data_IF_834421342327
#
_entry.id   IF_834421342327
#
_cell.length_a   1.000
_cell.length_b   1.000
_cell.length_c   1.000
_cell.angle_alpha   90.00
_cell.angle_beta   90.00
_cell.angle_gamma   90.00
#
_symmetry.space_group_name_H-M   'P 1'
#
loop_
_entity.id
_entity.type
_entity.pdbx_description
1 polymer ?
#
# COMPACT_ATOMS: atom_id res chain seq x y z
N UNK A 1 -34.77 50.81 28.97
CA UNK A 1 -35.20 49.73 27.64
C UNK A 1 -34.54 48.97 26.82
N UNK A 2 -34.11 47.80 27.26
CA UNK A 2 -33.73 46.63 26.35
C UNK A 2 -33.67 46.67 25.13
N UNK A 3 -32.52 46.54 24.35
CA UNK A 3 -32.10 46.11 22.78
C UNK A 3 -31.08 45.48 23.21
N UNK A 4 -31.55 43.70 22.94
CA UNK A 4 -30.05 42.93 22.69
C UNK A 4 -29.74 42.84 21.46
N UNK A 5 -28.29 42.97 21.30
CA UNK A 5 -27.53 42.75 19.41
C UNK A 5 -27.66 41.42 19.24
N UNK A 6 -28.12 40.55 19.16
CA UNK A 6 -28.07 39.26 18.41
C UNK A 6 -27.15 39.37 16.94
N UNK A 7 -25.98 38.77 16.97
CA UNK A 7 -25.18 38.36 15.80
C UNK A 7 -25.82 37.25 15.23
N UNK A 8 -25.91 37.31 13.63
CA UNK A 8 -26.37 37.06 12.83
C UNK A 8 -25.38 36.39 12.00
N UNK A 9 -25.59 34.62 12.19
CA UNK A 9 -24.37 33.60 11.73
C UNK A 9 -25.08 33.73 10.64
N UNK A 10 -24.40 33.53 9.33
CA UNK A 10 -24.90 33.30 7.93
C UNK A 10 -23.91 32.25 7.37
N UNK A 11 -25.20 31.22 7.41
CA UNK A 11 -24.90 29.74 7.21
C UNK A 11 -25.32 29.48 5.54
N UNK A 12 -24.75 29.69 4.16
CA UNK A 12 -25.63 29.36 2.86
C UNK A 12 -25.61 27.57 3.03
N UNK A 13 -27.09 27.21 1.83
CA UNK A 13 -27.75 26.12 2.44
C UNK A 13 -27.31 25.21 1.21
N UNK A 14 -27.20 23.83 1.98
CA UNK A 14 -27.33 22.34 1.47
C UNK A 14 -28.66 21.96 0.85
N UNK A 15 -28.36 21.85 -0.34
CA UNK A 15 -30.00 20.99 -1.18
C UNK A 15 -30.00 19.83 -1.04
N UNK A 16 -31.50 20.01 -0.23
CA UNK A 16 -32.25 18.76 -0.33
C UNK A 16 -33.07 18.93 -1.50
N UNK A 17 -32.85 17.80 -1.97
CA UNK A 17 -33.94 17.29 -3.70
C UNK A 17 -34.50 15.91 -2.80
N UNK A 18 -35.80 15.70 -2.47
CA UNK A 18 -36.90 15.01 -2.31
C UNK A 18 -37.48 14.33 -3.69
N UNK A 19 -36.90 13.04 -3.85
CA UNK A 19 -37.35 12.46 -4.85
C UNK A 19 -38.92 11.80 -4.26
N UNK A 20 -39.88 12.03 -5.02
CA UNK A 20 -41.58 11.84 -5.04
C UNK A 20 -41.52 10.52 -5.23
N UNK A 21 -42.16 9.31 -4.80
CA UNK A 21 -42.30 8.35 -5.13
C UNK A 21 -43.93 8.36 -5.95
N UNK A 22 -43.84 7.51 -7.39
CA UNK A 22 -45.39 7.49 -7.75
C UNK A 22 -44.94 6.64 -8.95
N UNK A 23 -45.70 5.24 -8.66
CA UNK A 23 -45.97 4.34 -9.52
C UNK A 23 -45.41 3.93 -10.48
N UNK A 24 -44.29 2.65 -10.64
CA UNK A 24 -45.54 1.80 -11.29
C UNK A 24 -44.68 0.29 -11.14
N UNK A 25 -45.85 -1.19 -10.26
CA UNK A 25 -45.22 -1.97 -10.09
C UNK A 25 -45.60 -2.92 -11.50
N UNK A 26 -44.67 -3.50 -11.96
CA UNK A 26 -45.17 -4.77 -13.43
C UNK A 26 -44.24 -5.24 -13.35
N UNK A 27 -43.66 -6.47 -12.53
CA UNK A 27 -43.86 -7.97 -13.54
C UNK A 27 -42.30 -8.45 -14.04
N UNK A 28 -41.89 -9.21 -13.20
CA UNK A 28 -40.59 -9.24 -13.45
C UNK A 28 -40.94 -10.56 -14.24
N UNK A 29 -40.44 -11.06 -15.34
CA UNK A 29 -40.47 -12.20 -15.88
C UNK A 29 -39.26 -13.27 -15.45
N UNK A 30 -39.23 -14.11 -14.82
CA UNK A 30 -38.36 -15.22 -14.79
C UNK A 30 -37.03 -15.52 -15.52
N UNK A 31 -35.81 -15.24 -15.27
CA UNK A 31 -34.87 -16.42 -14.75
C UNK A 31 -33.81 -15.57 -14.71
N UNK A 32 -32.97 -16.08 -13.91
CA UNK A 32 -31.36 -15.65 -13.61
C UNK A 32 -30.67 -14.35 -12.89
N UNK A 33 -31.38 -13.64 -12.24
CA UNK A 33 -30.32 -12.05 -11.61
C UNK A 33 -30.32 -12.77 -9.86
N UNK A 34 -30.17 -14.06 -9.24
CA UNK A 34 -29.96 -14.20 -7.45
C UNK A 34 -28.78 -14.63 -7.91
N UNK A 35 -27.72 -15.03 -9.22
CA UNK A 35 -26.47 -15.71 -9.10
C UNK A 35 -25.18 -14.37 -8.78
N UNK A 36 -25.82 -12.97 -9.65
CA UNK A 36 -24.72 -12.14 -9.79
C UNK A 36 -24.74 -10.85 -8.61
N UNK A 37 -25.76 -10.98 -7.64
CA UNK A 37 -25.82 -10.09 -6.44
C UNK A 37 -25.12 -10.59 -5.13
N UNK A 38 -24.98 -12.06 -4.91
CA UNK A 38 -25.14 -12.62 -3.55
C UNK A 38 -23.58 -12.43 -2.93
N UNK A 39 -22.71 -12.04 -4.03
CA UNK A 39 -21.40 -11.87 -3.83
C UNK A 39 -20.42 -11.20 -3.38
N UNK A 40 -21.35 -9.86 -2.68
CA UNK A 40 -21.11 -8.93 -2.12
C UNK A 40 -22.43 -8.69 -0.86
N UNK A 41 -22.15 -8.55 0.08
CA UNK A 41 -21.17 -7.88 0.86
C UNK A 41 -21.17 -8.46 2.37
N UNK A 42 -19.67 -8.96 1.92
CA UNK A 42 -18.96 -9.29 3.81
C UNK A 42 -18.80 -7.87 4.13
N UNK A 43 -19.56 -7.66 5.15
CA UNK A 43 -19.67 -6.30 6.33
C UNK A 43 -18.42 -5.39 6.17
N UNK A 44 -18.45 -4.67 5.90
CA UNK A 44 -17.91 -3.05 5.83
C UNK A 44 -18.21 -1.62 5.32
N UNK A 45 -18.72 -1.29 7.12
CA UNK A 45 -19.69 0.11 7.23
C UNK A 45 -18.63 1.12 7.10
N UNK A 46 -18.26 0.83 6.36
CA UNK A 46 -16.55 2.17 5.91
C UNK A 46 -16.10 2.42 4.89
N UNK A 47 -17.36 2.41 3.82
CA UNK A 47 -17.21 2.48 2.25
C UNK A 47 -17.38 4.36 1.87
N UNK A 48 -17.76 5.27 2.81
CA UNK A 48 -17.85 6.36 3.31
C UNK A 48 -16.81 7.27 4.02
N UNK A 49 -15.64 6.72 4.25
CA UNK A 49 -14.73 7.51 4.99
C UNK A 49 -13.95 8.34 3.67
N UNK A 50 -14.39 9.45 3.98
CA UNK A 50 -13.34 10.45 3.11
C UNK A 50 -12.24 10.78 3.08
N UNK A 51 -11.46 9.40 4.11
CA UNK A 51 -10.00 9.29 4.46
C UNK A 51 -9.25 8.31 3.88
N UNK A 52 -8.54 8.75 3.26
CA UNK A 52 -7.46 7.64 2.67
C UNK A 52 -7.18 5.89 3.40
N UNK A 53 -7.04 5.07 2.78
CA UNK A 53 -6.65 4.14 3.50
C UNK A 53 -5.40 4.10 4.05
N UNK A 54 -5.03 3.52 5.48
CA UNK A 54 -3.92 3.72 5.80
C UNK A 54 -3.18 2.43 5.41
N UNK A 55 -1.90 2.58 5.29
CA UNK A 55 -0.66 1.82 4.57
C UNK A 55 -0.01 1.10 5.71
N UNK A 56 -0.24 -0.38 5.34
CA UNK A 56 0.38 -1.20 6.49
C UNK A 56 1.30 -2.26 5.13
N UNK A 57 2.64 -2.25 5.60
CA UNK A 57 3.70 -3.21 4.83
C UNK A 57 3.51 -4.06 4.72
N UNK A 58 2.65 -5.01 5.51
CA UNK A 58 2.47 -6.71 6.16
C UNK A 58 1.33 -6.78 4.76
N UNK A 59 0.46 -5.63 4.42
CA UNK A 59 -1.31 -6.17 4.02
C UNK A 59 -1.03 -4.86 2.54
N UNK A 60 0.53 -5.11 2.09
CA UNK A 60 0.06 -3.83 0.72
C UNK A 60 -0.29 -4.13 -0.02
N UNK A 61 -0.76 -5.58 -0.63
CA UNK A 61 -1.50 -5.95 -1.58
C UNK A 61 -2.67 -5.67 -1.52
N UNK A 62 -3.52 -5.61 -0.39
CA UNK A 62 -4.82 -5.12 0.01
C UNK A 62 -4.68 -3.85 -0.09
N UNK A 63 -3.79 -2.72 0.59
CA UNK A 63 -3.65 -1.14 0.77
C UNK A 63 -3.20 -1.03 -0.73
N UNK A 64 -2.71 -1.47 -2.06
CA UNK A 64 -2.72 -1.57 -3.19
C UNK A 64 -3.95 -1.23 -3.91
N UNK A 65 -4.91 -2.00 -3.78
CA UNK A 65 -6.18 -2.58 -4.07
C UNK A 65 -7.36 -1.40 -3.95
N UNK A 66 -7.21 -0.97 -2.75
CA UNK A 66 -7.78 0.00 -1.83
C UNK A 66 -7.29 1.73 -2.08
N UNK A 67 -6.20 1.99 -2.03
CA UNK A 67 -5.59 3.09 -2.49
C UNK A 67 -5.82 3.35 -3.82
N UNK A 68 -5.73 2.55 -4.71
CA UNK A 68 -6.02 2.52 -6.52
C UNK A 68 -7.39 2.68 -6.58
N UNK A 69 -8.63 2.63 -5.87
CA UNK A 69 -9.82 2.51 -6.04
C UNK A 69 -10.14 4.05 -4.89
N UNK A 70 -9.97 4.57 -4.18
CA UNK A 70 -9.56 5.96 -3.70
C UNK A 70 -9.11 7.03 -4.55
N UNK A 71 -8.26 6.56 -5.27
CA UNK A 71 -7.47 7.71 -6.20
C UNK A 71 -8.46 7.73 -7.50
N UNK A 72 -8.81 6.72 -7.79
CA UNK A 72 -9.80 6.52 -9.05
C UNK A 72 -11.18 7.28 -8.90
N UNK A 73 -11.60 7.08 -7.45
CA UNK A 73 -12.84 7.88 -7.03
C UNK A 73 -13.47 9.20 -7.39
N UNK A 74 -11.58 10.16 -6.95
CA UNK A 74 -11.58 11.18 -7.21
C UNK A 74 -11.42 11.61 -8.45
N UNK A 75 -10.32 11.16 -9.28
CA UNK A 75 -10.02 11.79 -10.26
C UNK A 75 -9.22 10.48 -11.08
N UNK A 76 -9.22 9.96 -12.39
CA UNK A 76 -8.52 9.54 -12.95
C UNK A 76 -6.89 9.23 -13.36
N UNK A 77 -6.74 10.70 -13.45
CA UNK A 77 -5.58 11.36 -13.81
C UNK A 77 -4.76 11.09 -12.49
N UNK A 78 -4.85 11.28 -10.95
CA UNK A 78 -4.36 10.91 -10.09
C UNK A 78 -3.70 9.94 -9.74
N UNK A 79 -4.31 8.47 -10.22
CA UNK A 79 -3.77 7.30 -10.52
C UNK A 79 -2.82 6.95 -11.62
N UNK A 80 -2.92 7.86 -12.33
CA UNK A 80 -1.98 7.26 -13.88
C UNK A 80 -1.00 8.26 -13.26
N UNK A 81 -0.83 9.56 -12.86
CA UNK A 81 0.40 10.52 -12.44
C UNK A 81 0.88 9.65 -11.54
N UNK A 82 0.73 8.39 -10.90
CA UNK A 82 1.78 7.30 -10.11
C UNK A 82 2.29 6.68 -10.66
N UNK A 83 1.84 6.40 -11.95
CA UNK A 83 2.52 5.24 -13.08
C UNK A 83 3.13 5.90 -13.87
N UNK A 84 3.06 6.81 -14.17
CA UNK A 84 3.80 7.47 -15.65
C UNK A 84 4.78 8.11 -15.12
N UNK A 85 4.57 9.20 -14.06
CA UNK A 85 5.45 10.05 -13.40
C UNK A 85 4.83 11.60 -14.27
N UNK A 86 5.43 12.64 -13.25
CA UNK A 86 5.08 14.25 -14.01
C UNK A 86 5.75 14.49 -15.26
N UNK A 87 5.12 14.63 -16.53
CA UNK A 87 5.87 15.37 -17.57
C UNK A 87 7.00 15.84 -17.43
N UNK A 88 8.33 15.35 -17.85
CA UNK A 88 9.14 16.37 -17.83
C UNK A 88 9.19 17.46 -19.11
N UNK A 89 9.42 18.62 -18.67
CA UNK A 89 9.32 19.68 -19.61
C UNK A 89 10.12 19.67 -20.84
N UNK A 90 9.23 19.27 -21.85
CA UNK A 90 10.31 19.15 -23.81
C UNK A 90 10.67 20.47 -23.56
N UNK A 91 11.96 20.55 -24.23
CA UNK A 91 12.95 21.26 -24.50
C UNK A 91 12.09 21.64 -26.45
N UNK A 92 11.77 22.98 -26.39
CA UNK A 92 11.15 23.17 -27.82
C UNK A 92 12.07 23.74 -28.82
N UNK A 93 12.57 23.37 -29.55
CA UNK A 93 13.75 23.64 -30.48
C UNK A 93 13.04 23.86 -32.00
N UNK A 94 12.01 25.26 -31.60
CA UNK A 94 11.74 26.13 -32.96
C UNK A 94 13.07 26.41 -33.66
N UNK A 95 13.04 25.55 -34.56
CA UNK A 95 13.78 26.39 -35.95
C UNK A 95 12.82 27.40 -36.62
N UNK A 96 12.60 28.43 -36.42
CA UNK A 96 12.50 29.10 -37.97
C UNK A 96 12.59 30.75 -37.43
N UNK A 97 13.71 31.64 -37.58
CA UNK A 97 14.33 32.55 -37.74
C UNK A 97 13.21 33.81 -37.49
N UNK A 98 13.83 34.38 -36.82
CA UNK A 98 13.56 36.15 -36.03
C UNK A 98 12.75 36.60 -35.14
N UNK A 99 13.57 37.17 -33.94
CA UNK A 99 13.24 38.60 -33.17
C UNK A 99 13.37 38.15 -31.57
N UNK A 100 14.58 38.32 -31.24
CA UNK A 100 14.51 37.98 -29.30
C UNK A 100 13.58 37.67 -28.26
N UNK A 101 13.02 36.55 -28.29
CA UNK A 101 12.26 36.27 -27.43
C UNK A 101 12.90 35.50 -26.30
N UNK A 102 12.76 35.79 -25.05
CA UNK A 102 13.43 35.09 -24.12
C UNK A 102 12.75 33.69 -24.19
N UNK A 103 13.27 32.44 -23.97
CA UNK A 103 12.49 31.38 -23.81
C UNK A 103 11.58 31.47 -22.75
N UNK A 104 10.36 31.77 -22.57
CA UNK A 104 9.90 31.16 -21.29
C UNK A 104 9.09 29.80 -21.49
N UNK A 105 9.47 28.50 -20.67
CA UNK A 105 9.06 27.75 -20.54
C UNK A 105 7.25 27.62 -20.30
N UNK A 106 6.88 27.69 -21.29
CA UNK A 106 5.10 27.51 -21.44
C UNK A 106 4.77 26.41 -21.23
N UNK A 107 4.20 25.77 -20.33
CA UNK A 107 4.16 24.59 -19.51
C UNK A 107 2.42 24.59 -20.36
N UNK A 108 2.11 23.70 -21.07
CA UNK A 108 1.09 22.81 -21.69
C UNK A 108 -0.09 22.78 -20.61
N UNK A 109 -1.19 23.51 -20.74
CA UNK A 109 -2.42 22.76 -20.00
C UNK A 109 -2.32 21.46 -19.37
N UNK A 110 -2.05 20.64 -20.19
CA UNK A 110 -1.62 19.25 -20.07
C UNK A 110 -1.02 18.81 -19.17
N UNK A 111 0.26 19.54 -19.59
CA UNK A 111 1.65 19.16 -18.36
C UNK A 111 1.09 19.44 -17.14
N UNK A 112 0.24 21.42 -17.44
CA UNK A 112 0.04 21.82 -15.30
C UNK A 112 -1.15 20.92 -14.81
N UNK A 113 -1.78 20.10 -15.74
CA UNK A 113 -3.47 19.34 -15.19
C UNK A 113 -2.36 18.20 -14.75
N UNK A 114 -1.58 17.60 -15.04
CA UNK A 114 -0.41 16.72 -15.02
C UNK A 114 0.61 17.02 -13.20
N UNK A 115 0.65 18.12 -12.93
CA UNK A 115 1.41 18.15 -11.63
C UNK A 115 0.36 18.74 -10.94
N UNK A 116 -0.85 19.15 -11.02
CA UNK A 116 -1.61 19.22 -10.25
C UNK A 116 -2.14 17.76 -9.58
N UNK A 117 -2.19 16.79 -10.53
CA UNK A 117 -2.37 15.31 -9.90
C UNK A 117 -1.49 14.40 -9.60
N UNK A 118 -0.21 15.31 -10.03
CA UNK A 118 1.12 14.61 -9.00
C UNK A 118 1.11 14.84 -7.51
N UNK A 119 1.13 16.59 -7.92
CA UNK A 119 0.73 17.38 -6.00
C UNK A 119 -0.42 15.92 -5.76
N UNK A 120 -1.39 16.13 -5.56
CA UNK A 120 -2.91 15.69 -5.03
C UNK A 120 -1.97 13.95 -4.70
N UNK A 121 -1.49 13.27 -5.52
CA UNK A 121 -1.26 12.02 -5.42
C UNK A 121 -0.46 11.97 -4.46
N UNK A 122 0.94 12.83 -4.31
CA UNK A 122 1.75 13.01 -3.28
C UNK A 122 0.80 13.08 -1.90
N UNK A 123 0.18 13.83 -1.69
CA UNK A 123 -0.62 14.57 -0.77
C UNK A 123 -1.70 13.29 -0.31
N UNK A 124 -2.15 12.65 -1.01
CA UNK A 124 -3.09 10.91 -0.67
C UNK A 124 -1.73 9.99 -0.57
N UNK A 125 -1.07 10.09 -1.09
CA UNK A 125 0.20 9.08 -0.42
C UNK A 125 0.67 9.11 0.85
N UNK A 126 0.83 10.87 1.01
CA UNK A 126 1.49 11.54 1.94
C UNK A 126 0.36 10.71 3.27
N UNK A 127 -0.91 11.06 3.52
CA UNK A 127 -1.87 10.89 4.31
C UNK A 127 -2.48 9.34 4.90
N UNK A 128 -2.14 8.53 3.76
CA UNK A 128 -1.80 7.07 4.09
C UNK A 128 -1.16 6.90 4.97
N UNK A 129 0.34 7.20 4.60
CA UNK A 129 1.47 6.72 5.38
C UNK A 129 1.80 7.24 6.65
N UNK A 130 1.82 6.16 7.76
CA UNK A 130 2.15 6.18 8.95
C UNK A 130 3.67 6.90 8.79
N UNK A 131 3.88 7.92 10.14
CA UNK A 131 5.56 8.60 10.27
C UNK A 131 6.27 7.61 9.62
N UNK A 132 6.64 6.68 10.06
CA UNK A 132 7.90 5.72 10.14
C UNK A 132 8.22 5.05 8.74
N UNK A 133 7.13 5.26 7.53
CA UNK A 133 7.12 4.73 6.56
C UNK A 133 7.40 6.36 5.69
N UNK A 134 6.42 6.92 6.13
CA UNK A 134 6.63 8.29 5.35
C UNK A 134 8.30 9.15 5.80
N UNK A 135 8.86 8.97 6.92
CA UNK A 135 10.31 9.62 6.72
C UNK A 135 11.16 8.94 5.89
N UNK A 136 11.00 7.75 5.77
CA UNK A 136 11.85 7.02 4.31
C UNK A 136 11.74 7.80 3.29
N UNK A 137 10.12 7.88 2.69
CA UNK A 137 9.76 8.58 1.05
C UNK A 137 9.79 10.05 1.12
N UNK A 138 10.29 10.97 2.67
CA UNK A 138 9.98 12.31 2.35
C UNK A 138 10.95 13.20 1.71
N UNK A 139 12.02 12.82 1.26
CA UNK A 139 13.32 13.39 0.15
C UNK A 139 12.32 12.94 -1.28
N UNK A 140 11.42 11.99 -2.02
CA UNK A 140 10.95 12.19 -2.89
C UNK A 140 10.18 13.25 -3.75
N UNK A 141 10.84 14.01 -4.61
CA UNK A 141 9.53 14.99 -5.58
C UNK A 141 8.40 14.50 -6.40
N UNK A 142 8.17 13.15 -6.00
CA UNK A 142 7.34 12.79 -7.45
C UNK A 142 6.24 11.54 -6.68
N UNK A 143 4.90 11.48 -6.96
CA UNK A 143 4.21 10.66 -6.73
C UNK A 143 4.39 8.97 -6.88
N UNK A 144 5.23 8.73 -8.12
CA UNK A 144 5.88 7.79 -8.76
C UNK A 144 7.30 7.14 -7.98
N UNK A 145 8.09 8.32 -7.70
CA UNK A 145 9.10 7.66 -6.73
C UNK A 145 8.53 7.12 -5.72
N UNK A 146 7.88 8.36 -4.65
CA UNK A 146 7.39 7.33 -3.38
C UNK A 146 6.51 5.84 -3.99
N UNK A 147 5.76 5.66 -4.56
CA UNK A 147 5.43 4.80 -4.94
C UNK A 147 6.42 3.54 -5.29
N UNK A 148 6.95 3.57 -6.17
CA UNK A 148 8.26 2.81 -6.56
C UNK A 148 9.29 2.62 -5.42
N UNK A 149 9.54 3.35 -4.25
CA UNK A 149 10.30 3.13 -2.92
C UNK A 149 9.18 2.45 -1.89
N UNK A 150 7.57 2.40 -1.96
CA UNK A 150 7.01 1.38 -1.33
C UNK A 150 7.54 0.31 -1.66
N UNK A 151 7.26 -0.13 -3.34
CA UNK A 151 7.35 -1.17 -4.16
C UNK A 151 9.02 -1.83 -3.61
N UNK A 152 9.60 -1.53 -3.28
CA UNK A 152 10.69 -1.89 -3.36
C UNK A 152 11.24 -1.96 -1.76
N UNK A 153 10.56 -1.25 -0.90
CA UNK A 153 10.73 -1.71 0.86
C UNK A 153 10.06 -3.03 0.82
N UNK A 154 8.92 -3.68 0.34
CA UNK A 154 8.31 -4.72 0.31
C UNK A 154 8.67 -5.46 -0.05
N UNK A 155 9.48 -5.29 -1.43
CA UNK A 155 10.34 -6.19 -2.34
C UNK A 155 11.14 -6.37 -1.28
N UNK A 156 12.54 -5.59 -0.88
CA UNK A 156 13.35 -6.00 -0.22
C UNK A 156 13.06 -6.65 1.17
N UNK A 157 12.12 -6.33 1.83
CA UNK A 157 11.17 -7.10 3.13
C UNK A 157 11.08 -9.25 2.87
N UNK A 158 10.83 -8.79 1.49
CA UNK A 158 10.46 -10.11 1.14
C UNK A 158 11.86 -10.80 0.67
N UNK A 159 12.65 -10.39 0.21
CA UNK A 159 13.89 -11.20 -0.11
C UNK A 159 14.76 -11.00 0.93
N UNK A 160 14.82 -10.78 2.18
CA UNK A 160 16.05 -10.28 3.11
C UNK A 160 14.92 -11.47 3.85
N UNK A 161 13.59 -12.05 3.72
CA UNK A 161 12.78 -12.91 4.65
C UNK A 161 13.34 -13.98 3.79
N UNK A 162 13.07 -14.46 2.53
CA UNK A 162 13.65 -15.37 2.03
C UNK A 162 15.19 -15.97 2.19
N UNK A 163 16.42 -14.54 2.20
CA UNK A 163 17.41 -14.71 2.42
C UNK A 163 18.09 -15.12 3.81
N UNK A 164 17.45 -14.77 4.72
CA UNK A 164 17.07 -15.02 5.96
C UNK A 164 17.10 -16.91 6.41
N UNK A 165 16.14 -17.15 5.39
CA UNK A 165 14.88 -18.29 5.53
C UNK A 165 16.07 -19.49 5.66
N UNK A 166 16.93 -19.46 4.23
CA UNK A 166 17.92 -19.52 3.56
C UNK A 166 19.27 -20.20 4.36
N UNK A 167 19.84 -19.13 4.41
CA UNK A 167 20.77 -19.52 5.76
C UNK A 167 20.43 -19.73 6.81
N UNK A 168 19.60 -19.52 7.89
CA UNK A 168 18.83 -20.67 8.61
C UNK A 168 18.73 -22.06 8.20
N UNK A 169 18.24 -22.48 6.93
CA UNK A 169 18.18 -23.76 6.69
C UNK A 169 19.42 -24.02 6.58
N UNK A 170 20.30 -23.63 5.90
CA UNK A 170 22.02 -24.04 5.97
C UNK A 170 22.68 -24.14 7.09
N UNK A 171 22.38 -23.50 8.35
CA UNK A 171 22.57 -23.92 9.54
C UNK A 171 22.22 -25.16 10.29
N UNK A 172 20.88 -25.09 10.11
CA UNK A 172 20.05 -25.93 10.62
C UNK A 172 20.85 -27.60 9.78
N UNK A 173 20.78 -27.92 8.44
CA UNK A 173 21.55 -29.03 7.72
C UNK A 173 22.71 -29.00 8.16
N UNK A 174 23.47 -28.22 8.23
CA UNK A 174 24.43 -28.13 8.85
C UNK A 174 25.39 -28.19 10.19
N UNK A 175 23.99 -28.70 11.16
CA UNK A 175 24.00 -28.22 12.27
C UNK A 175 24.59 -29.91 12.90
N UNK A 176 25.79 -29.73 13.98
CA UNK A 176 26.64 -29.91 14.96
C UNK A 176 26.84 -29.98 16.15
N UNK A 177 26.96 -30.68 17.00
CA UNK A 177 27.30 -30.69 18.28
C UNK A 177 29.41 -29.93 18.12
N UNK A 178 29.04 -29.00 18.93
CA UNK A 178 30.70 -28.82 19.20
C UNK A 178 31.40 -29.15 20.01
N UNK A 179 32.74 -29.67 19.78
CA UNK A 179 33.00 -30.00 21.11
C UNK A 179 33.16 -29.58 22.35
N UNK A 180 33.28 -28.39 22.60
CA UNK A 180 33.30 -27.29 23.87
C UNK A 180 32.25 -26.75 24.40
N UNK A 181 31.16 -27.19 23.66
CA UNK A 181 29.31 -27.19 23.88
C UNK A 181 28.76 -27.90 25.03
N UNK A 182 27.88 -27.45 25.70
CA UNK A 182 27.07 -28.67 26.92
C UNK A 182 25.77 -28.93 25.97
N UNK A 183 25.18 -30.13 26.02
CA UNK A 183 23.99 -30.77 25.34
C UNK A 183 22.40 -29.60 25.64
N UNK A 184 22.68 -28.78 26.88
CA UNK A 184 21.95 -28.14 27.40
C UNK A 184 21.76 -26.83 25.81
N UNK A 185 23.11 -26.67 25.62
CA UNK A 185 23.96 -24.99 25.18
C UNK A 185 23.10 -25.95 23.32
N UNK A 186 24.15 -26.40 23.44
CA UNK A 186 23.53 -27.38 21.64
C UNK A 186 21.59 -27.43 21.61
N UNK A 187 20.91 -28.08 22.90
CA UNK A 187 19.36 -28.01 22.22
C UNK A 187 18.93 -26.27 22.02
N UNK A 188 19.48 -25.77 23.00
CA UNK A 188 19.01 -24.16 22.78
C UNK A 188 19.38 -23.82 21.57
N UNK A 189 20.12 -23.54 20.99
CA UNK A 189 20.90 -23.50 19.27
C UNK A 189 19.95 -23.53 18.49
N UNK A 190 20.17 -25.37 18.47
CA UNK A 190 19.04 -25.77 17.71
C UNK A 190 17.26 -25.41 17.94
N UNK A 191 17.10 -25.19 19.39
CA UNK A 191 15.72 -24.67 19.19
C UNK A 191 15.17 -23.20 18.89
N UNK A 192 16.70 -22.29 18.74
CA UNK A 192 16.14 -20.89 18.47
C UNK A 192 16.48 -20.98 17.01
N UNK A 193 17.00 -21.77 15.87
CA UNK A 193 17.75 -22.58 14.43
C UNK A 193 15.66 -22.37 14.47
N UNK A 194 15.44 -23.27 14.73
CA UNK A 194 14.12 -24.02 14.77
C UNK A 194 13.08 -23.31 15.09
N UNK A 195 12.83 -22.31 15.62
CA UNK A 195 11.80 -21.01 15.91
C UNK A 195 11.71 -20.07 15.39
N UNK A 196 13.28 -19.37 15.12
CA UNK A 196 13.26 -18.97 13.90
C UNK A 196 12.52 -19.28 12.35
N UNK A 197 12.74 -20.24 12.18
CA UNK A 197 12.72 -21.01 10.96
C UNK A 197 10.80 -21.30 10.93
N UNK A 198 10.15 -21.45 12.02
CA UNK A 198 9.22 -21.37 12.05
C UNK A 198 8.23 -20.26 11.98
N UNK A 199 8.62 -18.92 12.78
CA UNK A 199 8.40 -17.13 12.29
C UNK A 199 8.69 -17.03 10.76
N UNK A 200 9.18 -17.77 10.08
CA UNK A 200 9.45 -17.40 8.61
C UNK A 200 8.58 -18.44 7.98
N UNK A 201 7.52 -19.20 8.22
CA UNK A 201 6.85 -19.87 7.79
C UNK A 201 7.03 -21.59 7.25
N UNK A 202 8.21 -21.89 7.74
CA UNK A 202 9.25 -23.26 7.58
C UNK A 202 8.84 -24.06 8.95
N UNK A 203 8.00 -24.94 8.97
CA UNK A 203 7.38 -25.84 10.06
C UNK A 203 8.37 -26.77 10.00
N UNK A 204 9.19 -27.33 11.28
CA UNK A 204 10.02 -28.63 11.16
C UNK A 204 9.00 -29.39 12.38
N UNK A 205 9.10 -30.78 12.41
CA UNK A 205 8.46 -31.76 13.16
C UNK A 205 9.53 -32.29 13.96
N UNK A 206 8.40 -32.24 15.62
CA UNK A 206 9.21 -33.12 16.29
C UNK A 206 10.17 -34.09 16.37
N UNK A 207 9.72 -35.10 14.95
CA UNK A 207 10.64 -36.08 14.77
C UNK A 207 11.50 -35.41 14.13
N UNK A 208 11.74 -34.97 12.75
CA UNK A 208 12.53 -34.33 12.34
C UNK A 208 13.67 -33.73 13.16
N UNK A 209 13.37 -33.05 14.28
CA UNK A 209 14.08 -32.48 15.58
C UNK A 209 14.82 -33.43 16.27
N UNK A 210 14.55 -34.91 16.72
CA UNK A 210 14.40 -35.76 17.42
C UNK A 210 15.99 -36.42 16.76
N UNK A 211 15.29 -36.57 15.49
CA UNK A 211 16.24 -36.92 14.14
C UNK A 211 17.82 -36.45 14.14
N UNK A 212 17.62 -35.09 14.08
CA UNK A 212 18.98 -34.45 14.19
C UNK A 212 19.68 -34.02 15.38
N UNK A 213 18.72 -34.30 16.45
CA UNK A 213 19.28 -34.32 18.02
C UNK A 213 20.71 -35.75 17.98
N UNK A 214 19.63 -36.75 17.14
CA UNK A 214 20.23 -38.08 17.50
C UNK A 214 21.14 -38.07 16.43
N UNK A 215 21.88 -37.44 15.44
CA UNK A 215 22.91 -37.79 14.19
C UNK A 215 24.03 -36.90 14.70
N UNK A 216 23.71 -36.06 16.18
CA UNK A 216 25.07 -34.76 17.18
C UNK A 216 25.60 -35.72 17.88
N UNK A 217 25.27 -37.34 17.99
CA UNK A 217 25.52 -38.18 18.94
C UNK A 217 26.01 -39.14 18.09
N UNK A 218 27.02 -39.94 18.47
CA UNK A 218 27.62 -41.04 17.64
C UNK A 218 26.81 -42.21 18.52
N UNK A 219 26.48 -42.99 17.55
CA UNK A 219 25.94 -44.21 17.99
C UNK A 219 26.47 -45.40 18.57
N UNK A 220 26.78 -45.65 20.03
CA UNK A 220 27.30 -46.28 20.98
C UNK A 220 27.88 -47.86 20.57
#
# INVERSE_FOLDING_TARGET
MNKRYTRLFFVPPVFRRRYRLSGIISFISSTNLRAAFCIWPIQNKDYASTRPPVCNLNKFTIWKTRIRLYMNSIDEDIYNSILIGPPAPEATTTTSSNTHAVPSPEWTDAQKKAKIADAKAMNILAQTMPDDIFQKVAEYTSAKAIWDSLNQMVAGSTDERKDRRSNLISQYENFKKEESESVGDMYNRLNSIVNELKTLGKDITLTEINDKILMCFPSS
#
